data_IF_877907516016
#
_entry.id   IF_877907516016
#
_cell.length_a   1.000
_cell.length_b   1.000
_cell.length_c   1.000
_cell.angle_alpha   90.00
_cell.angle_beta   90.00
_cell.angle_gamma   90.00
#
_symmetry.space_group_name_H-M   'P 1'
#
loop_
_entity.id
_entity.type
_entity.pdbx_description
1 polymer ?
#
# COMPACT_ATOMS: atom_id res chain seq x y z
N UNK A 1 6.10 -29.18 9.62
CA UNK A 1 5.76 -27.87 10.15
C UNK A 1 5.80 -28.03 12.19
N UNK A 2 6.04 -27.15 13.16
CA UNK A 2 5.81 -27.50 14.32
C UNK A 2 5.59 -26.04 14.75
N UNK A 3 4.61 -25.59 15.88
CA UNK A 3 4.33 -24.72 16.64
C UNK A 3 5.31 -24.38 17.56
N UNK A 4 6.17 -23.40 17.23
CA UNK A 4 7.26 -23.07 18.77
C UNK A 4 6.47 -21.89 19.72
N UNK A 5 5.53 -21.40 19.47
CA UNK A 5 5.05 -20.08 20.55
C UNK A 5 4.34 -19.67 19.79
N UNK A 6 3.68 -18.97 20.34
CA UNK A 6 2.31 -17.56 19.90
C UNK A 6 2.41 -16.88 20.95
N UNK A 7 1.53 -15.56 20.07
CA UNK A 7 1.16 -14.34 20.88
C UNK A 7 -0.46 -14.56 20.79
N UNK A 8 -1.01 -13.87 21.72
CA UNK A 8 -3.01 -13.23 21.05
C UNK A 8 -3.40 -12.54 20.55
N UNK A 9 -2.07 -11.42 20.03
CA UNK A 9 -2.47 -10.02 19.80
C UNK A 9 -3.19 -9.00 20.33
N UNK A 10 -3.49 -9.66 21.64
CA UNK A 10 -4.91 -8.70 22.30
C UNK A 10 -6.10 -9.50 21.88
N UNK A 11 -6.70 -10.50 21.02
CA UNK A 11 -7.65 -10.48 20.13
C UNK A 11 -7.85 -10.08 18.53
N UNK A 12 -6.55 -9.45 18.76
CA UNK A 12 -6.91 -8.51 17.16
C UNK A 12 -6.39 -9.05 15.65
N UNK A 13 -7.57 -9.11 15.13
CA UNK A 13 -6.86 -9.94 13.88
C UNK A 13 -6.13 -8.98 13.16
N UNK A 14 -5.38 -10.39 12.15
CA UNK A 14 -4.09 -9.40 11.67
C UNK A 14 -4.47 -9.74 10.43
N UNK A 15 -4.09 -8.54 8.78
CA UNK A 15 -4.14 -8.98 7.72
C UNK A 15 -3.00 -9.28 7.19
N UNK A 16 -2.06 -8.58 7.48
CA UNK A 16 -0.62 -9.25 6.89
C UNK A 16 0.80 -8.79 7.82
N UNK A 17 1.04 -9.79 8.55
CA UNK A 17 2.39 -9.75 9.37
C UNK A 17 3.50 -9.92 8.34
N UNK A 18 4.40 -8.67 8.80
CA UNK A 18 5.49 -8.90 8.15
C UNK A 18 7.06 -9.22 9.82
N UNK A 19 7.59 -9.37 9.19
CA UNK A 19 9.15 -10.01 10.04
C UNK A 19 9.92 -9.38 10.02
N UNK A 20 10.64 -8.62 10.39
CA UNK A 20 11.99 -7.40 9.89
C UNK A 20 13.08 -8.31 11.16
N UNK A 21 13.77 -8.26 10.59
CA UNK A 21 15.54 -8.38 11.54
C UNK A 21 16.03 -6.97 11.29
N UNK A 22 16.11 -5.93 13.08
CA UNK A 22 15.93 -4.97 13.42
C UNK A 22 17.73 -5.36 14.26
N UNK A 23 19.04 -4.71 13.63
CA UNK A 23 19.95 -5.55 13.95
C UNK A 23 20.26 -7.16 14.46
N UNK A 24 20.37 -7.46 15.78
CA UNK A 24 19.98 -8.71 16.08
C UNK A 24 18.68 -9.18 16.32
N UNK A 25 17.75 -8.30 16.79
CA UNK A 25 16.35 -8.72 16.84
C UNK A 25 15.63 -8.80 15.21
N UNK A 26 14.82 -9.95 15.63
CA UNK A 26 13.56 -10.36 14.71
C UNK A 26 12.17 -9.48 15.17
N UNK A 27 12.03 -8.61 14.50
CA UNK A 27 10.58 -7.49 15.15
C UNK A 27 9.46 -8.11 14.17
N UNK A 28 8.28 -8.33 14.78
CA UNK A 28 7.05 -8.69 14.19
C UNK A 28 5.90 -7.12 14.26
N UNK A 29 5.85 -7.04 13.02
CA UNK A 29 4.47 -6.29 12.66
C UNK A 29 3.50 -6.44 12.15
N UNK A 30 2.29 -6.33 12.86
CA UNK A 30 1.29 -6.87 12.74
C UNK A 30 -0.05 -5.92 12.25
N UNK A 31 -0.13 -5.97 10.85
CA UNK A 31 -1.24 -4.76 10.62
C UNK A 31 -2.84 -5.40 10.86
N UNK A 32 -3.39 -4.45 11.81
CA UNK A 32 -4.49 -5.10 11.96
C UNK A 32 -6.00 -4.56 11.18
N UNK A 33 -6.80 -6.04 11.06
CA UNK A 33 -8.01 -5.13 10.31
C UNK A 33 -8.64 -3.94 11.38
N UNK A 34 -9.69 -3.75 11.06
CA UNK A 34 -10.31 -2.69 12.27
C UNK A 34 -11.18 -3.45 13.26
N UNK A 35 -11.51 -2.85 14.52
CA UNK A 35 -11.85 -3.28 15.61
C UNK A 35 -11.08 -2.54 16.98
N UNK A 36 -11.39 -3.11 17.95
CA UNK A 36 -11.28 -2.29 19.12
C UNK A 36 -10.91 -3.65 20.26
N UNK A 37 -10.01 -3.81 21.16
CA UNK A 37 -9.33 -4.44 22.04
C UNK A 37 -8.57 -3.84 22.65
N UNK A 38 -8.69 -4.16 24.22
CA UNK A 38 -7.92 -3.76 25.22
C UNK A 38 -5.93 -4.32 25.25
N UNK A 39 -5.27 -2.97 24.62
CA UNK A 39 -4.27 -2.89 25.16
C UNK A 39 -3.89 -3.72 25.99
N UNK A 40 -2.87 -4.81 26.20
CA UNK A 40 -2.65 -5.27 27.71
C UNK A 40 -0.99 -4.31 28.44
N UNK A 41 -0.67 -3.68 27.69
CA UNK A 41 0.50 -2.50 27.87
C UNK A 41 -0.07 -1.43 28.94
N UNK A 42 -1.02 -0.83 28.29
CA UNK A 42 -1.80 0.61 29.03
C UNK A 42 -3.34 0.00 29.54
N UNK A 43 -3.81 -1.16 29.50
CA UNK A 43 -4.93 -1.46 30.18
C UNK A 43 -6.23 -0.92 29.13
N UNK A 44 -5.96 0.35 28.17
CA UNK A 44 -6.86 0.85 27.36
C UNK A 44 -7.80 0.36 26.26
N UNK A 45 -8.61 0.54 26.30
CA UNK A 45 -9.62 0.00 25.06
C UNK A 45 -9.43 0.76 23.98
N UNK A 46 -8.59 0.12 23.07
CA UNK A 46 -7.76 1.31 21.66
C UNK A 46 -8.23 0.62 20.52
N UNK A 47 -8.53 1.31 19.58
CA UNK A 47 -8.82 1.15 18.15
C UNK A 47 -7.80 -0.22 17.70
N UNK A 48 -7.81 -0.83 16.60
CA UNK A 48 -6.57 -1.34 16.20
C UNK A 48 -5.89 -0.74 15.22
N UNK A 49 -4.93 -1.27 15.20
CA UNK A 49 -3.54 -0.18 13.89
C UNK A 49 -2.83 -0.91 14.02
N UNK A 50 -1.22 -1.12 14.50
CA UNK A 50 -0.12 -1.80 14.45
C UNK A 50 0.03 -1.96 15.72
N UNK A 51 0.05 -3.98 15.85
CA UNK A 51 0.60 -4.18 16.78
C UNK A 51 2.37 -4.36 16.45
N UNK A 52 3.28 -4.19 17.48
CA UNK A 52 4.91 -4.99 17.12
C UNK A 52 5.14 -5.62 18.34
N UNK A 53 6.09 -6.53 18.15
CA UNK A 53 6.50 -7.42 18.95
C UNK A 53 8.01 -8.09 18.65
N UNK A 54 8.22 -8.42 19.54
CA UNK A 54 9.94 -9.41 19.81
C UNK A 54 9.70 -10.84 19.68
N UNK A 55 10.35 -10.71 19.19
CA UNK A 55 10.14 -12.72 18.19
C UNK A 55 11.28 -13.29 17.74
N UNK A 56 12.05 -12.70 18.11
CA UNK A 56 13.98 -12.86 18.05
C UNK A 56 13.73 -14.20 19.02
N UNK A 57 13.12 -14.33 19.92
CA UNK A 57 13.14 -16.19 21.04
C UNK A 57 11.49 -16.24 20.72
N UNK A 58 11.00 -17.28 19.75
CA UNK A 58 10.09 -17.45 19.01
C UNK A 58 9.31 -18.35 19.79
N UNK A 59 9.87 -18.80 21.07
CA UNK A 59 8.92 -19.68 22.09
C UNK A 59 8.31 -18.35 23.13
N UNK A 60 8.83 -17.35 23.24
CA UNK A 60 8.90 -16.27 24.02
C UNK A 60 8.83 -15.05 23.36
N UNK A 61 7.59 -14.67 22.52
CA UNK A 61 7.04 -13.52 21.67
C UNK A 61 7.04 -12.60 22.92
N UNK A 62 7.30 -11.41 22.82
CA UNK A 62 7.31 -10.46 23.63
C UNK A 62 6.12 -9.14 23.07
N UNK A 63 5.12 -8.69 22.92
CA UNK A 63 4.64 -7.00 22.91
C UNK A 63 4.93 -5.90 23.19
N UNK A 64 5.51 -5.49 22.52
CA UNK A 64 6.23 -4.18 22.69
C UNK A 64 5.93 -2.86 22.40
N UNK A 65 4.74 -2.66 21.82
CA UNK A 65 4.18 -1.88 21.54
C UNK A 65 2.94 -1.53 20.44
N UNK A 66 1.60 -0.90 20.60
CA UNK A 66 0.52 -0.45 19.77
C UNK A 66 0.35 0.53 19.44
N UNK A 67 -0.01 1.08 17.79
CA UNK A 67 -0.27 2.47 17.50
C UNK A 67 -1.34 2.22 16.65
N UNK A 68 -2.23 2.68 17.33
CA UNK A 68 -3.93 2.45 17.12
C UNK A 68 -4.05 3.38 15.89
N UNK A 69 -4.94 2.84 14.88
CA UNK A 69 -4.99 3.52 13.81
C UNK A 69 -7.00 4.53 14.07
N UNK A 70 -7.17 4.97 12.73
CA UNK A 70 -8.71 5.25 13.22
C UNK A 70 -9.76 4.35 13.07
N UNK A 71 -10.93 4.72 13.99
CA UNK A 71 -11.90 3.39 14.09
C UNK A 71 -12.57 3.07 12.83
N UNK A 72 -13.60 2.50 12.77
CA UNK A 72 -14.27 2.36 11.11
C UNK A 72 -14.73 0.84 11.16
N UNK A 73 -15.25 0.26 10.02
CA UNK A 73 -15.59 -1.03 9.22
C UNK A 73 -14.42 -1.66 9.48
N UNK A 74 -14.68 -3.09 9.60
CA UNK A 74 -13.79 -4.02 9.68
C UNK A 74 -12.68 -3.91 8.40
N UNK A 75 -13.37 -3.78 7.08
CA UNK A 75 -12.72 -3.58 6.07
C UNK A 75 -12.20 -2.89 4.92
N UNK A 76 -12.43 -1.55 6.35
CA UNK A 76 -12.05 -0.25 5.90
C UNK A 76 -10.66 1.04 6.78
N UNK A 77 -11.49 0.39 8.62
CA UNK A 77 -10.38 0.88 9.25
C UNK A 77 -8.99 0.00 9.69
N UNK A 78 -8.37 0.42 10.24
CA UNK A 78 -7.05 0.04 11.25
C UNK A 78 -6.39 0.25 10.29
N UNK A 79 -5.08 -1.11 9.99
CA UNK A 79 -3.78 -0.53 9.22
C UNK A 79 -3.92 -2.20 8.23
N UNK A 80 -4.09 -2.03 6.71
CA UNK A 80 -4.41 -3.00 5.97
C UNK A 80 -3.05 -3.65 5.90
N UNK A 81 -2.05 -2.84 5.77
CA UNK A 81 -0.54 -3.44 5.00
C UNK A 81 0.82 -2.66 5.83
N UNK A 82 1.78 -3.31 6.30
CA UNK A 82 2.82 -2.93 7.15
C UNK A 82 3.89 -2.99 6.15
N UNK A 83 4.93 -2.08 5.87
CA UNK A 83 6.25 -2.03 5.57
C UNK A 83 6.89 -1.33 6.45
N UNK A 84 8.23 -2.35 6.41
CA UNK A 84 9.16 -1.65 7.61
C UNK A 84 10.68 -2.02 6.58
N UNK A 85 11.00 -0.17 6.86
CA UNK A 85 12.58 -0.36 5.74
C UNK A 85 13.77 0.40 6.89
N UNK A 86 15.22 -0.36 6.49
CA UNK A 86 16.59 -0.14 7.20
C UNK A 86 16.74 1.45 6.35
N UNK A 87 17.09 2.82 7.24
CA UNK A 87 17.60 3.46 6.52
C UNK A 87 18.90 3.24 5.89
N UNK A 88 19.52 2.09 6.56
CA UNK A 88 21.10 1.49 5.87
C UNK A 88 20.90 1.06 4.18
N UNK A 89 19.46 1.04 4.48
CA UNK A 89 19.26 -0.22 2.76
C UNK A 89 18.55 1.05 1.83
N UNK A 90 18.08 1.54 2.57
CA UNK A 90 17.31 3.22 1.55
C UNK A 90 18.24 3.90 1.23
N UNK A 91 18.06 3.96 -0.45
CA UNK A 91 19.04 5.51 -1.39
C UNK A 91 18.91 6.23 -0.44
N UNK A 92 20.66 7.36 -0.64
CA UNK A 92 20.21 8.47 -0.06
C UNK A 92 20.82 9.54 -1.56
N UNK A 93 20.41 10.86 -1.90
CA UNK A 93 20.80 11.65 -2.39
C UNK A 93 22.25 12.77 -1.77
N UNK A 94 22.24 12.10 -0.45
CA UNK A 94 23.49 12.98 -0.14
C UNK A 94 23.97 12.28 1.37
N UNK A 95 25.64 12.14 1.73
CA UNK A 95 26.17 11.76 2.23
C UNK A 95 25.41 12.70 4.28
N UNK A 96 24.81 13.38 4.53
CA UNK A 96 24.06 13.36 5.34
C UNK A 96 22.85 13.05 5.88
N UNK A 97 21.95 12.83 4.31
CA UNK A 97 20.96 12.37 4.76
C UNK A 97 21.41 10.94 4.61
N UNK A 98 22.38 10.15 4.27
CA UNK A 98 22.78 8.63 4.56
C UNK A 98 22.69 8.95 6.71
N UNK A 99 23.77 9.38 6.73
CA UNK A 99 23.92 10.07 8.32
C UNK A 99 22.89 9.31 8.58
N UNK A 100 21.99 10.47 8.91
CA UNK A 100 20.59 10.89 8.66
C UNK A 100 19.73 9.35 9.76
N UNK A 101 20.06 8.99 8.54
CA UNK A 101 19.26 7.34 8.30
C UNK A 101 19.48 6.27 9.03
N UNK A 102 20.94 6.50 9.20
CA UNK A 102 21.97 5.55 9.22
C UNK A 102 21.24 4.35 10.69
N UNK A 103 21.43 3.35 10.19
CA UNK A 103 20.80 2.21 11.85
C UNK A 103 19.61 2.83 12.37
N UNK A 104 18.66 3.29 11.91
CA UNK A 104 17.04 3.72 11.89
C UNK A 104 16.37 2.89 11.42
N UNK A 105 15.08 2.70 11.38
CA UNK A 105 14.29 1.72 11.04
C UNK A 105 12.82 2.17 10.70
N UNK A 106 12.15 2.39 9.46
CA UNK A 106 11.17 3.36 9.30
C UNK A 106 10.00 2.37 9.13
N UNK A 107 8.69 2.44 9.87
CA UNK A 107 7.63 2.08 9.16
C UNK A 107 6.57 2.53 8.28
N UNK A 108 6.02 2.53 7.08
CA UNK A 108 5.02 2.63 6.57
C UNK A 108 3.71 1.82 6.98
N UNK A 109 2.85 2.83 7.21
CA UNK A 109 1.33 2.33 7.03
C UNK A 109 0.32 3.22 6.75
N UNK A 110 -0.85 2.35 6.55
CA UNK A 110 -2.16 2.76 6.37
C UNK A 110 -2.35 3.16 7.60
N UNK A 111 -3.46 4.31 7.73
CA UNK A 111 -3.74 5.06 8.41
C UNK A 111 -5.39 4.61 8.94
N UNK A 112 -6.07 4.09 7.95
CA UNK A 112 -7.26 3.12 7.76
C UNK A 112 -8.37 4.09 6.87
N UNK A 113 -9.09 3.10 5.70
CA UNK A 113 -9.99 3.95 5.01
C UNK A 113 -11.22 3.87 6.32
N UNK A 114 -11.67 5.35 6.74
CA UNK A 114 -13.12 5.44 7.48
C UNK A 114 -14.33 5.45 5.92
N UNK A 115 -14.35 4.44 5.45
CA UNK A 115 -15.28 4.63 4.30
C UNK A 115 -16.35 5.03 5.24
N UNK A 116 -17.09 6.23 5.10
CA UNK A 116 -18.19 7.57 5.93
C UNK A 116 -17.49 8.42 7.05
N UNK A 117 -18.54 8.62 7.59
CA UNK A 117 -18.43 10.45 8.01
C UNK A 117 -18.01 9.64 9.80
N UNK A 118 -17.48 8.66 9.99
CA UNK A 118 -17.09 8.63 11.29
C UNK A 118 -15.51 9.43 11.51
N UNK A 119 -14.96 9.28 10.62
CA UNK A 119 -13.59 10.30 10.89
C UNK A 119 -13.11 10.85 9.66
N UNK A 120 -13.49 12.18 8.85
CA UNK A 120 -13.41 12.72 8.09
C UNK A 120 -12.16 13.45 8.37
N UNK A 121 -10.97 13.54 7.48
CA UNK A 121 -9.86 13.91 7.42
C UNK A 121 -8.77 13.28 8.46
N UNK A 122 -9.33 12.42 8.73
CA UNK A 122 -7.59 11.29 9.92
C UNK A 122 -6.88 10.22 8.76
N UNK A 123 -7.03 9.94 7.73
CA UNK A 123 -6.69 8.76 6.39
C UNK A 123 -5.92 9.23 6.03
N UNK A 124 -4.73 8.49 6.19
CA UNK A 124 -3.47 8.68 5.67
C UNK A 124 -2.93 7.59 5.32
N UNK A 125 -1.55 8.04 4.97
CA UNK A 125 -0.15 6.80 4.73
C UNK A 125 0.66 8.00 6.08
N UNK A 126 1.22 7.10 6.88
CA UNK A 126 2.51 7.65 8.02
C UNK A 126 3.28 6.42 7.89
N UNK A 127 4.54 7.26 8.38
CA UNK A 127 5.66 6.85 8.27
C UNK A 127 6.19 7.18 9.96
N UNK A 128 6.61 5.94 10.59
CA UNK A 128 7.02 5.78 11.75
C UNK A 128 8.43 5.56 12.00
N UNK A 129 9.15 6.04 13.12
CA UNK A 129 10.51 5.97 13.54
C UNK A 129 10.38 4.79 14.70
N UNK A 130 10.66 3.70 14.26
CA UNK A 130 10.39 2.42 14.95
C UNK A 130 12.07 1.65 15.28
N UNK A 131 12.99 2.68 15.11
CA UNK A 131 14.03 2.11 15.78
C UNK A 131 14.31 1.41 17.24
N UNK A 132 13.71 2.33 17.73
CA UNK A 132 13.08 1.76 19.14
C UNK A 132 11.47 1.08 19.13
N UNK A 133 11.44 -0.18 18.87
CA UNK A 133 9.97 -0.95 18.84
C UNK A 133 9.14 -1.13 19.43
N UNK A 134 9.58 -0.61 20.69
CA UNK A 134 9.17 -0.20 21.94
C UNK A 134 8.32 1.16 22.34
N UNK A 135 8.98 2.07 21.36
CA UNK A 135 8.49 3.41 21.55
C UNK A 135 8.04 3.80 20.08
N UNK A 136 7.10 3.59 19.49
CA UNK A 136 7.30 4.01 18.08
C UNK A 136 7.47 5.63 17.74
N UNK A 137 7.86 6.47 16.63
CA UNK A 137 7.49 7.90 17.19
C UNK A 137 7.26 8.19 15.58
N UNK A 138 5.83 9.00 15.58
CA UNK A 138 5.44 9.39 14.20
C UNK A 138 6.54 10.22 13.64
N UNK A 139 6.87 10.08 12.45
CA UNK A 139 7.79 10.76 11.65
C UNK A 139 7.50 12.10 10.80
N UNK A 140 6.44 11.09 9.95
CA UNK A 140 6.12 11.92 9.24
C UNK A 140 4.66 11.33 8.84
N UNK A 141 3.73 12.28 7.87
CA UNK A 141 2.59 12.14 7.12
C UNK A 141 2.42 11.81 5.44
N UNK A 142 2.82 11.25 4.76
CA UNK A 142 3.35 11.13 3.17
C UNK A 142 2.52 12.19 2.64
N UNK A 143 1.27 12.38 2.52
CA UNK A 143 0.07 13.26 2.08
C UNK A 143 -0.56 13.57 2.97
N UNK A 144 -0.86 15.14 2.83
CA UNK A 144 -2.70 15.69 3.43
C UNK A 144 -3.73 14.96 2.90
N UNK A 145 -4.74 15.07 3.04
CA UNK A 145 -6.30 15.34 2.87
C UNK A 145 -6.35 13.92 1.77
N UNK A 146 -5.86 12.69 2.44
CA UNK A 146 -6.25 11.54 2.04
C UNK A 146 -7.12 10.78 2.02
N UNK A 147 -8.23 10.05 1.37
CA UNK A 147 -9.26 9.41 1.68
C UNK A 147 -9.37 7.58 1.01
N UNK A 148 -9.82 6.86 1.68
CA UNK A 148 -9.94 4.98 0.74
C UNK A 148 -8.51 5.17 1.31
N UNK A 149 -7.54 5.21 2.19
CA UNK A 149 -6.01 4.53 2.05
C UNK A 149 -5.95 3.61 2.47
N UNK A 150 -5.45 2.27 2.00
CA UNK A 150 -5.00 0.96 1.92
C UNK A 150 -4.43 0.33 2.12
N UNK A 151 -3.64 -1.13 1.48
CA UNK A 151 -2.74 -2.12 1.32
C UNK A 151 -1.78 -1.00 0.38
N UNK A 152 -0.32 -0.85 0.72
CA UNK A 152 0.58 0.08 0.22
C UNK A 152 2.28 -1.31 0.65
N UNK A 153 2.67 -0.65 -0.91
CA UNK A 153 3.68 -1.21 -1.32
C UNK A 153 5.17 -0.56 -0.85
N UNK A 154 6.37 -0.99 -0.53
CA UNK A 154 7.46 -0.07 -0.38
C UNK A 154 8.62 -0.84 -0.45
N UNK A 155 9.63 -0.37 -1.50
CA UNK A 155 10.57 -1.01 -1.96
C UNK A 155 11.99 -0.55 -1.61
N UNK A 156 12.08 -1.08 -0.36
CA UNK A 156 13.72 -0.74 0.66
C UNK A 156 14.99 -0.02 -0.17
N UNK A 157 14.81 -0.96 -1.58
CA UNK A 157 16.09 -0.71 -2.08
C UNK A 157 15.99 0.48 -3.01
N UNK A 158 15.29 1.12 -3.48
CA UNK A 158 14.58 2.09 -4.22
C UNK A 158 14.00 3.41 -3.56
N UNK A 159 13.38 2.97 -2.35
CA UNK A 159 12.61 4.21 -1.81
C UNK A 159 11.47 4.02 -2.42
N UNK A 160 10.95 3.78 -3.59
CA UNK A 160 9.71 4.04 -3.98
C UNK A 160 8.83 2.96 -3.46
N UNK A 161 7.26 4.01 -3.03
CA UNK A 161 6.42 2.96 -2.96
C UNK A 161 5.14 3.17 -3.45
N UNK A 162 4.11 2.74 -3.82
CA UNK A 162 3.02 2.51 -4.31
C UNK A 162 1.98 2.30 -3.30
N UNK A 163 1.19 3.44 -3.19
CA UNK A 163 0.29 3.67 -2.02
C UNK A 163 -1.64 3.77 -2.43
N UNK A 164 -1.97 3.28 -1.69
CA UNK A 164 -3.74 3.07 -2.36
C UNK A 164 -4.29 4.48 -1.96
N UNK A 165 -4.92 5.52 -2.06
CA UNK A 165 -5.76 6.25 -1.61
C UNK A 165 -6.27 7.21 -2.89
N UNK A 166 -7.17 8.26 -2.21
CA UNK A 166 -7.74 9.52 -3.00
C UNK A 166 -7.28 10.48 -2.28
N UNK A 167 -7.48 11.32 -3.39
CA UNK A 167 -7.34 13.12 -2.60
C UNK A 167 -8.37 13.25 -2.48
N UNK A 168 -9.22 13.94 -1.14
CA UNK A 168 -10.43 14.59 -1.09
C UNK A 168 -10.35 16.19 -1.39
N UNK A 169 -9.53 16.72 -1.77
CA UNK A 169 -9.08 18.09 -2.31
C UNK A 169 -9.81 18.29 -3.53
N UNK A 170 -9.91 17.36 -4.36
CA UNK A 170 -10.30 17.72 -5.76
C UNK A 170 -12.08 17.88 -5.51
N UNK A 171 -12.23 19.09 -6.32
CA UNK A 171 -13.87 18.83 -6.64
C UNK A 171 -14.08 18.20 -8.09
N UNK A 172 -15.11 17.58 -8.48
CA UNK A 172 -15.38 16.94 -9.58
C UNK A 172 -15.91 17.94 -10.79
N UNK A 173 -15.12 17.60 -12.06
CA UNK A 173 -14.95 18.57 -13.32
C UNK A 173 -16.26 18.29 -13.94
N UNK A 174 -17.03 17.26 -13.18
CA UNK A 174 -18.86 16.85 -13.85
C UNK A 174 -19.59 16.93 -12.20
N UNK A 175 -21.12 17.50 -12.41
CA UNK A 175 -21.48 16.95 -11.17
C UNK A 175 -22.01 16.09 -11.01
N UNK A 176 -22.01 14.87 -12.19
CA UNK A 176 -22.81 13.69 -12.03
C UNK A 176 -21.60 12.62 -12.03
N UNK A 177 -20.26 12.43 -11.04
CA UNK A 177 -19.51 12.08 -11.13
C UNK A 177 -18.37 12.74 -10.21
N UNK A 178 -17.67 11.85 -9.27
CA UNK A 178 -17.06 12.35 -8.06
C UNK A 178 -15.86 12.98 -8.52
N UNK A 179 -15.31 13.92 -7.35
CA UNK A 179 -14.14 14.60 -7.86
C UNK A 179 -13.11 13.74 -8.28
N UNK A 180 -11.86 13.85 -9.40
CA UNK A 180 -10.59 13.16 -9.35
C UNK A 180 -10.58 12.33 -10.12
N UNK A 181 -10.02 11.02 -9.73
CA UNK A 181 -10.07 9.75 -10.22
C UNK A 181 -11.51 8.93 -10.31
N UNK A 182 -12.08 8.63 -11.35
CA UNK A 182 -13.00 8.13 -11.68
C UNK A 182 -13.02 6.42 -11.52
N UNK A 183 -14.09 5.81 -10.85
CA UNK A 183 -14.16 4.25 -10.37
C UNK A 183 -15.72 3.58 -10.22
N UNK A 184 -15.74 2.63 -9.73
CA UNK A 184 -17.16 1.99 -9.54
C UNK A 184 -16.82 1.42 -7.94
N UNK A 185 -17.47 2.17 -7.33
CA UNK A 185 -17.64 1.62 -5.82
C UNK A 185 -16.55 2.57 -5.15
N UNK A 186 -15.01 2.45 -4.34
CA UNK A 186 -14.13 2.46 -4.06
C UNK A 186 -13.47 3.43 -4.55
N UNK A 187 -13.49 5.01 -4.19
CA UNK A 187 -12.53 6.17 -5.07
C UNK A 187 -11.19 5.51 -5.02
N UNK A 188 -10.44 4.84 -4.43
CA UNK A 188 -8.81 4.39 -4.46
C UNK A 188 -8.41 4.38 -5.94
N UNK A 189 -7.15 4.66 -5.69
CA UNK A 189 -6.10 5.00 -6.89
C UNK A 189 -4.80 4.64 -6.42
N UNK A 190 -3.37 4.23 -7.11
CA UNK A 190 -2.33 4.59 -7.11
C UNK A 190 -1.84 5.65 -6.97
N UNK A 191 -1.03 5.98 -5.66
CA UNK A 191 0.13 7.15 -5.28
C UNK A 191 1.27 6.66 -5.64
N UNK A 192 2.27 7.20 -6.53
CA UNK A 192 3.79 7.14 -6.18
C UNK A 192 4.07 8.16 -5.66
N UNK A 193 5.16 7.24 -4.68
CA UNK A 193 6.08 8.45 -4.32
C UNK A 193 7.41 8.00 -4.24
N UNK A 194 8.55 8.93 -3.83
CA UNK A 194 10.10 8.49 -3.53
C UNK A 194 9.97 8.84 -2.24
N UNK A 195 10.33 7.69 -1.82
CA UNK A 195 10.54 7.74 0.39
C UNK A 195 11.83 7.84 0.61
N UNK A 196 13.01 7.53 -0.18
CA UNK A 196 14.68 7.23 0.18
C UNK A 196 14.78 7.98 1.21
N UNK A 197 14.26 9.32 1.13
CA UNK A 197 14.24 10.31 2.78
C UNK A 197 12.85 10.09 3.02
N UNK A 198 12.59 9.25 4.33
CA UNK A 198 10.97 8.95 5.04
C UNK A 198 11.33 10.00 5.83
N UNK A 199 11.56 11.39 6.25
CA UNK A 199 11.04 12.55 6.38
C UNK A 199 10.45 13.60 5.35
N UNK A 200 10.96 13.09 4.22
CA UNK A 200 10.42 14.24 3.03
C UNK A 200 10.32 13.32 1.81
N UNK A 201 8.94 12.79 2.10
CA UNK A 201 8.01 12.44 1.17
C UNK A 201 8.04 13.00 -0.10
N UNK A 202 8.58 12.38 -1.48
CA UNK A 202 8.66 13.18 -2.94
C UNK A 202 7.39 12.33 -3.95
N UNK A 203 6.36 13.16 -3.92
CA UNK A 203 5.51 12.91 -5.36
C UNK A 203 6.31 12.57 -6.28
N UNK A 204 5.56 11.57 -7.30
CA UNK A 204 5.82 10.91 -8.72
C UNK A 204 4.89 10.89 -9.69
N UNK A 205 3.72 10.26 -8.93
CA UNK A 205 2.31 10.48 -10.06
C UNK A 205 1.74 9.68 -9.17
N UNK A 206 -0.11 9.69 -9.39
CA UNK A 206 -0.85 8.89 -9.58
C UNK A 206 -1.08 8.29 -10.97
N UNK A 207 -1.72 7.16 -10.96
CA UNK A 207 -2.12 5.92 -11.58
C UNK A 207 -2.98 5.19 -11.58
N UNK A 208 -3.34 4.09 -12.39
CA UNK A 208 -4.84 3.32 -12.24
C UNK A 208 -5.73 2.99 -13.54
N UNK A 209 -6.56 1.85 -13.53
CA UNK A 209 -6.61 1.73 -14.85
C UNK A 209 -7.31 2.31 -15.53
N UNK A 210 -6.89 2.39 -17.25
CA UNK A 210 -7.53 3.11 -17.90
C UNK A 210 -9.32 3.02 -17.91
N UNK A 211 -9.32 4.73 -18.54
CA UNK A 211 -10.92 5.36 -17.71
C UNK A 211 -11.10 5.61 -16.14
N UNK A 212 -10.15 5.84 -15.52
CA UNK A 212 -10.10 6.10 -13.89
C UNK A 212 -9.18 7.25 -14.10
N UNK A 213 -8.82 7.74 -15.04
CA UNK A 213 -7.85 8.92 -14.54
C UNK A 213 -8.40 10.19 -15.13
N UNK A 214 -8.49 11.38 -14.26
CA UNK A 214 -9.32 12.83 -14.61
C UNK A 214 -10.04 12.80 -15.68
N UNK A 215 -9.09 12.89 -16.67
CA UNK A 215 -9.77 13.61 -18.21
C UNK A 215 -10.07 12.22 -18.81
N UNK A 216 -10.67 11.18 -18.33
CA UNK A 216 -11.32 10.17 -19.53
C UNK A 216 -11.67 10.37 -20.73
N UNK A 217 -10.71 9.33 -21.52
CA UNK A 217 -10.78 9.31 -22.63
C UNK A 217 -11.81 8.26 -23.28
N UNK A 218 -11.70 7.99 -24.27
CA UNK A 218 -12.79 7.43 -25.17
C UNK A 218 -12.54 5.96 -25.10
N UNK A 219 -11.25 5.19 -24.84
CA UNK A 219 -11.53 3.86 -23.98
C UNK A 219 -11.42 3.90 -22.55
N UNK A 220 -12.29 2.81 -22.38
CA UNK A 220 -12.36 2.52 -21.05
C UNK A 220 -11.76 0.71 -20.42
N UNK A 221 -11.18 0.09 -20.15
CA UNK A 221 -10.62 -1.36 -19.44
C UNK A 221 -10.88 -1.47 -18.11
N UNK A 222 -11.46 -2.77 -18.86
CA UNK A 222 -12.59 -3.98 -17.35
C UNK A 222 -13.23 -4.56 -17.92
N UNK A 223 -14.74 -4.08 -16.69
CA UNK A 223 -15.57 -5.18 -16.81
C UNK A 223 -16.72 -4.21 -16.65
N UNK A 224 -16.35 -2.89 -15.84
CA UNK A 224 -17.81 -1.87 -15.75
C UNK A 224 -16.93 -0.62 -15.93
N UNK A 225 -17.84 0.69 -16.21
CA UNK A 225 -17.76 2.06 -16.76
C UNK A 225 -18.15 2.43 -15.47
N UNK A 226 -17.75 3.45 -15.00
CA UNK A 226 -16.34 3.71 -14.67
C UNK A 226 -15.54 2.43 -14.00
N UNK A 227 -14.23 1.95 -14.32
CA UNK A 227 -13.23 0.63 -13.67
C UNK A 227 -13.40 0.61 -12.45
N UNK A 228 -13.32 -0.26 -11.85
CA UNK A 228 -13.53 -1.11 -10.32
C UNK A 228 -12.02 0.05 -9.66
N UNK A 229 -12.27 0.48 -8.48
CA UNK A 229 -10.63 0.77 -7.70
C UNK A 229 -9.90 0.10 -7.36
N UNK A 230 -8.14 -0.02 -7.24
CA UNK A 230 -7.32 -0.06 -6.71
C UNK A 230 -7.80 -0.52 -5.37
N UNK A 231 -7.29 -2.37 -4.94
CA UNK A 231 -7.17 -2.70 -3.69
C UNK A 231 -5.71 -3.44 -2.97
N UNK A 232 -4.75 -3.27 -4.10
CA UNK A 232 -3.57 -3.48 -4.00
C UNK A 232 -2.30 -3.47 -4.78
N UNK A 233 -0.97 -2.83 -4.77
CA UNK A 233 -0.17 -2.67 -5.69
C UNK A 233 0.77 -3.96 -5.02
N UNK A 234 1.73 -5.13 -5.83
CA UNK A 234 3.15 -5.40 -5.16
C UNK A 234 3.76 -5.04 -6.13
N UNK A 235 4.76 -4.34 -5.91
CA UNK A 235 5.83 -4.63 -6.88
C UNK A 235 6.75 -5.71 -7.29
N UNK A 236 7.45 -6.04 -7.85
CA UNK A 236 8.70 -7.29 -8.00
C UNK A 236 9.94 -6.56 -7.83
N UNK A 237 10.08 -5.42 -7.92
CA UNK A 237 11.16 -4.48 -7.68
C UNK A 237 11.63 -4.17 -9.26
N UNK A 238 13.25 -3.60 -8.82
CA UNK A 238 13.91 -3.05 -10.29
C UNK A 238 13.63 -4.03 -11.25
N UNK A 239 14.77 -5.24 -10.47
CA UNK A 239 15.09 -6.30 -11.57
C UNK A 239 14.18 -6.78 -12.34
N UNK A 240 13.13 -7.06 -11.66
CA UNK A 240 11.87 -7.90 -12.75
C UNK A 240 11.30 -6.79 -13.56
N UNK A 241 11.34 -5.43 -13.21
CA UNK A 241 10.93 -4.28 -13.41
C UNK A 241 8.78 -4.60 -13.78
N UNK A 242 8.30 -5.03 -12.62
CA UNK A 242 7.08 -4.89 -12.78
C UNK A 242 6.03 -4.49 -11.42
N UNK A 243 5.17 -4.07 -11.87
CA UNK A 243 4.20 -3.91 -10.54
C UNK A 243 2.91 -4.47 -10.91
N UNK A 244 2.37 -5.50 -10.00
CA UNK A 244 0.54 -6.13 -10.33
C UNK A 244 -0.29 -5.40 -9.38
N UNK A 245 -1.16 -5.05 -10.28
CA UNK A 245 -1.68 -3.85 -9.56
C UNK A 245 -3.87 -4.84 -9.44
N UNK A 246 -4.17 -5.29 -8.61
CA UNK A 246 -5.35 -5.78 -8.31
C UNK A 246 -6.58 -4.69 -8.12
N UNK A 247 -7.41 -4.61 -9.05
CA UNK A 247 -8.32 -3.93 -8.69
C UNK A 247 -9.87 -4.94 -8.32
N UNK A 248 -11.01 -3.98 -7.82
CA UNK A 248 -12.37 -4.92 -7.33
C UNK A 248 -12.00 -5.64 -7.02
N UNK A 249 -12.32 -5.34 -5.48
CA UNK A 249 -12.39 -6.18 -3.78
C UNK A 249 -13.28 -7.06 -3.64
N UNK A 250 -14.75 -7.42 -3.70
CA UNK A 250 -15.41 -8.28 -3.72
C UNK A 250 -16.15 -8.46 -5.38
N UNK A 251 -16.09 -7.59 -6.30
CA UNK A 251 -16.58 -8.12 -7.66
C UNK A 251 -15.83 -7.70 -8.64
N UNK A 252 -16.06 -7.96 -10.12
CA UNK A 252 -15.15 -7.04 -11.44
C UNK A 252 -13.88 -7.17 -11.23
N UNK A 253 -13.49 -7.94 -10.66
CA UNK A 253 -11.94 -8.17 -10.60
C UNK A 253 -10.83 -7.94 -11.91
N UNK A 254 -10.12 -7.23 -11.72
CA UNK A 254 -9.11 -6.71 -12.88
C UNK A 254 -7.77 -7.06 -12.00
N UNK A 255 -6.66 -7.70 -13.27
CA UNK A 255 -5.24 -7.44 -12.60
C UNK A 255 -4.41 -7.16 -13.79
N UNK A 256 -4.09 -5.96 -13.58
CA UNK A 256 -3.23 -5.30 -14.50
C UNK A 256 -1.77 -5.71 -14.03
N UNK A 257 -0.20 -5.52 -14.87
CA UNK A 257 0.29 -6.03 -15.17
C UNK A 257 1.66 -4.87 -15.54
N UNK A 258 2.15 -3.97 -15.07
CA UNK A 258 2.63 -2.49 -15.62
C UNK A 258 3.93 -2.51 -15.53
N UNK A 259 4.95 -2.45 -16.83
CA UNK A 259 6.45 -2.16 -16.77
C UNK A 259 6.90 -0.87 -15.60
N UNK A 260 7.20 -1.14 -14.82
CA UNK A 260 7.96 -0.66 -13.39
C UNK A 260 8.65 0.82 -13.75
N UNK A 261 9.78 0.77 -14.75
CA UNK A 261 10.32 1.93 -15.00
C UNK A 261 9.56 2.49 -15.94
N UNK A 262 8.82 2.49 -16.98
CA UNK A 262 8.16 3.07 -17.46
C UNK A 262 7.21 4.14 -16.47
N UNK A 263 6.15 3.26 -16.35
CA UNK A 263 5.56 3.62 -14.91
C UNK A 263 6.26 5.12 -14.18
N UNK A 264 7.31 4.66 -13.87
CA UNK A 264 7.97 5.96 -12.92
C UNK A 264 8.46 6.89 -13.42
N UNK A 265 9.04 6.47 -14.61
CA UNK A 265 9.81 7.57 -15.72
C UNK A 265 8.78 8.22 -16.84
N UNK A 266 7.71 7.49 -17.13
CA UNK A 266 6.93 8.16 -18.05
C UNK A 266 6.80 9.64 -18.51
N UNK A 267 6.45 10.19 -16.95
CA UNK A 267 5.74 11.61 -16.81
C UNK A 267 6.69 12.52 -16.91
N UNK A 268 8.25 12.05 -17.01
CA UNK A 268 9.20 12.98 -17.33
C UNK A 268 10.04 13.33 -18.86
N UNK A 269 8.81 11.92 -19.28
CA UNK A 269 9.59 12.26 -20.69
C UNK A 269 9.17 13.09 -21.79
N UNK A 270 9.97 13.55 -22.74
CA UNK A 270 9.63 14.95 -23.55
C UNK A 270 8.70 15.07 -24.50
N UNK A 271 7.65 14.27 -24.53
CA UNK A 271 6.81 14.34 -24.95
C UNK A 271 5.12 13.90 -24.10
N UNK A 272 5.86 13.59 -22.74
CA UNK A 272 4.84 13.88 -21.73
C UNK A 272 3.87 15.17 -21.52
N UNK A 273 2.88 14.85 -21.53
CA UNK A 273 1.79 16.18 -21.30
C UNK A 273 1.88 16.97 -19.75
N UNK A 274 2.29 18.11 -19.95
CA UNK A 274 1.98 19.02 -18.69
C UNK A 274 1.64 18.44 -17.95
N UNK A 275 0.64 17.78 -17.49
CA UNK A 275 -0.20 17.36 -15.65
C UNK A 275 -0.12 15.96 -15.67
N UNK A 276 0.67 14.95 -16.62
CA UNK A 276 0.62 13.45 -16.81
C UNK A 276 0.55 13.03 -15.22
N UNK A 277 1.39 13.39 -14.71
CA UNK A 277 1.65 13.30 -13.18
C UNK A 277 0.39 13.14 -12.25
N UNK A 278 -0.58 13.90 -12.72
CA UNK A 278 -1.79 13.80 -11.71
C UNK A 278 -2.93 13.58 -12.53
N UNK A 279 -2.68 13.72 -14.03
CA UNK A 279 -3.80 13.69 -14.82
C UNK A 279 -3.24 13.41 -16.03
N UNK A 280 -3.05 12.01 -15.82
CA UNK A 280 -2.46 11.12 -17.37
C UNK A 280 -3.42 11.39 -18.70
N UNK A 281 -2.99 11.50 -19.67
CA UNK A 281 -3.68 10.85 -20.46
C UNK A 281 -4.14 9.32 -20.52
N UNK A 282 -5.00 8.93 -21.78
CA UNK A 282 -5.32 7.52 -22.00
C UNK A 282 -3.91 6.81 -22.35
N UNK A 283 -2.83 7.77 -23.28
CA UNK A 283 -1.99 7.02 -24.30
C UNK A 283 -1.20 6.99 -22.74
N UNK A 284 -0.83 7.69 -21.67
CA UNK A 284 0.29 7.73 -20.74
C UNK A 284 0.06 6.55 -19.64
N UNK A 285 -1.12 6.42 -19.50
CA UNK A 285 -1.87 5.02 -18.98
C UNK A 285 -1.62 3.89 -19.52
N UNK A 286 -2.06 3.94 -20.75
CA UNK A 286 -1.42 2.83 -21.47
C UNK A 286 -0.17 2.40 -21.93
N UNK A 287 0.81 3.30 -21.47
CA UNK A 287 1.98 2.94 -21.87
C UNK A 287 3.01 2.19 -21.09
N UNK A 288 2.65 1.79 -19.66
CA UNK A 288 3.81 1.22 -18.80
C UNK A 288 2.50 -0.27 -19.30
N UNK A 289 1.48 -0.66 -19.21
CA UNK A 289 0.99 -1.84 -19.28
C UNK A 289 1.74 -2.59 -20.21
N UNK A 290 1.33 -3.76 -19.57
CA UNK A 290 2.06 -5.32 -20.46
C UNK A 290 0.81 -5.92 -20.32
N UNK A 291 0.20 -5.85 -19.74
CA UNK A 291 -0.96 -6.73 -19.84
C UNK A 291 -1.99 -6.81 -19.21
N UNK A 292 -3.32 -7.38 -18.99
CA UNK A 292 -3.98 -7.29 -17.54
C UNK A 292 -5.03 -8.68 -18.29
N UNK A 293 -5.76 -8.90 -17.12
CA UNK A 293 -6.84 -9.84 -16.88
C UNK A 293 -7.78 -9.94 -16.37
N UNK A 294 -9.07 -10.69 -16.28
CA UNK A 294 -10.18 -10.35 -16.01
C UNK A 294 -10.64 -11.81 -14.75
N UNK A 295 -10.94 -11.33 -13.76
CA UNK A 295 -11.45 -12.96 -12.79
C UNK A 295 -13.13 -13.32 -13.10
N UNK A 296 -13.06 -14.31 -13.36
CA UNK A 296 -14.26 -14.96 -13.52
C UNK A 296 -15.69 -14.89 -12.41
N UNK A 297 -16.63 -14.37 -13.45
CA UNK A 297 -17.82 -13.85 -12.71
C UNK A 297 -17.96 -12.42 -12.31
N UNK A 298 -18.68 -11.31 -12.92
CA UNK A 298 -19.14 -10.17 -12.70
C UNK A 298 -19.21 -9.70 -11.46
N UNK A 299 -19.64 -10.35 -10.64
CA UNK A 299 -20.34 -10.24 -9.49
C UNK A 299 -19.62 -11.18 -8.31
N UNK A 300 -18.89 -12.36 -8.87
CA UNK A 300 -18.47 -13.34 -7.98
C UNK A 300 -17.07 -12.56 -7.44
N UNK A 301 -16.25 -12.57 -8.23
CA UNK A 301 -14.82 -12.44 -7.77
C UNK A 301 -14.38 -10.94 -7.93
N UNK A 302 -13.37 -10.71 -7.28
CA UNK A 302 -12.49 -9.46 -7.06
C UNK A 302 -11.28 -9.69 -6.87
N UNK A 303 -10.57 -8.63 -7.69
CA UNK A 303 -9.27 -8.79 -7.80
C UNK A 303 -8.65 -8.35 -6.05
N UNK A 304 -8.17 -9.30 -5.02
CA UNK A 304 -8.33 -8.66 -3.68
C UNK A 304 -6.77 -8.87 -3.18
N UNK A 305 -6.22 -9.19 -3.95
CA UNK A 305 -4.77 -9.24 -3.81
C UNK A 305 -4.44 -10.28 -5.17
N UNK A 306 -3.18 -9.70 -5.41
CA UNK A 306 -2.36 -9.83 -6.85
C UNK A 306 -1.09 -10.10 -6.22
N UNK A 307 -0.13 -11.40 -6.31
CA UNK A 307 1.04 -11.93 -5.22
C UNK A 307 2.14 -12.05 -6.17
N UNK A 308 3.25 -12.06 -6.82
CA UNK A 308 4.18 -12.48 -8.23
C UNK A 308 5.18 -13.44 -7.15
N UNK A 309 5.32 -15.20 -7.44
CA UNK A 309 6.41 -15.50 -6.91
C UNK A 309 7.14 -15.56 -8.06
N UNK A 310 8.73 -15.37 -7.53
CA UNK A 310 9.27 -16.08 -9.02
C UNK A 310 10.04 -16.65 -8.44
N UNK A 311 10.84 -17.65 -9.56
CA UNK A 311 11.67 -18.97 -8.96
C UNK A 311 12.16 -20.01 -10.36
N UNK A 312 12.74 -20.54 -9.90
CA UNK A 312 13.03 -21.91 -10.96
C UNK A 312 12.90 -23.05 -10.40
N UNK A 313 12.47 -23.51 -11.22
CA UNK A 313 12.22 -25.69 -11.17
C UNK A 313 12.85 -26.32 -12.36
N UNK A 314 13.74 -27.40 -12.14
CA UNK A 314 14.50 -27.74 -13.61
C UNK A 314 15.57 -27.06 -14.08
N UNK A 315 15.78 -25.82 -13.05
CA UNK A 315 17.03 -24.78 -14.25
C UNK A 315 15.84 -23.94 -14.83
N UNK A 316 14.55 -23.76 -15.00
CA UNK A 316 13.62 -23.02 -15.73
C UNK A 316 13.12 -22.25 -14.92
N UNK A 317 12.77 -20.59 -15.51
CA UNK A 317 12.10 -19.93 -14.81
C UNK A 317 10.70 -20.47 -14.60
N UNK A 318 10.12 -19.92 -13.39
CA UNK A 318 8.42 -20.98 -13.14
C UNK A 318 8.06 -19.86 -12.09
N UNK A 319 7.47 -18.47 -13.23
CA UNK A 319 7.19 -17.12 -12.16
C UNK A 319 5.51 -17.86 -12.31
N UNK A 320 4.89 -17.17 -11.18
CA UNK A 320 3.64 -17.94 -10.65
C UNK A 320 3.35 -16.55 -10.24
N UNK A 321 1.45 -16.24 -10.47
CA UNK A 321 0.79 -15.03 -9.97
C UNK A 321 -0.15 -15.80 -9.18
N UNK A 322 0.10 -15.27 -7.87
CA UNK A 322 -1.04 -15.80 -6.72
C UNK A 322 -2.10 -14.69 -6.89
N UNK A 323 -3.71 -14.91 -7.60
CA UNK A 323 -4.13 -13.93 -7.27
C UNK A 323 -5.51 -14.79 -5.82
N UNK A 324 -5.97 -13.82 -5.11
CA UNK A 324 -7.13 -13.96 -4.27
C UNK A 324 -8.03 -13.34 -4.48
N UNK A 325 -9.36 -13.94 -4.27
CA UNK A 325 -10.79 -13.58 -4.57
C UNK A 325 -10.93 -12.70 -3.14
N UNK A 326 -11.94 -11.83 -2.86
CA UNK A 326 -12.80 -11.79 -1.64
C UNK A 326 -14.72 -11.91 -2.46
N UNK A 327 -15.07 -12.83 -2.09
CA UNK A 327 -16.25 -13.54 -2.00
C UNK A 327 -17.56 -12.91 -0.88
#
# INVERSE_FOLDING_TARGET
MELVGYDTLDGRSTYQPLVVRQGLRYIAYMAHHAGTAINRLTLASETNGTSILDVTHPAHPVYLAHIPGPGGSLDAAGNQMAHVCSGDILPSNSPAEAARKHGHYYLLRSNGNSSGSANPGAESHQIFDVTDPAHPVLLTTVAPQLTNTHKSWWECDTGIAFLVANDSSLASPRADLAPGWHQSGSNQHVKIYNLHDPANPEYIRDFGLVGQQPNVGDAVEGLVTPPTGIHGPISAGKEKNRVYLAYGVGSNGVVEIVDREELLTGCTAADASAHCAASPTQQEMLAPQRGWFTLPGLTLQGGHTSFPIFGEEDGKPRNLLLVVSED
#
